data_IF_310678606452
#
_entry.id   IF_310678606452
#
_cell.length_a   1.000
_cell.length_b   1.000
_cell.length_c   1.000
_cell.angle_alpha   90.00
_cell.angle_beta   90.00
_cell.angle_gamma   90.00
#
_symmetry.space_group_name_H-M   'P 1'
#
loop_
_entity.id
_entity.type
_entity.pdbx_description
1 polymer ?
#
# COMPACT_ATOMS: atom_id res chain seq x y z
N UNK A 1 15.97 -12.22 -1.04
CA UNK A 1 14.94 -12.46 -0.01
C UNK A 1 14.18 -11.17 -0.04
N UNK A 2 12.70 -10.94 -0.48
CA UNK A 2 12.10 -10.54 0.18
C UNK A 2 11.68 -10.03 1.26
N UNK A 3 11.76 -8.20 1.52
CA UNK A 3 11.89 -7.79 2.80
C UNK A 3 9.99 -8.09 3.67
N UNK A 4 10.19 -8.59 4.71
CA UNK A 4 8.84 -8.87 5.46
C UNK A 4 7.83 -7.25 6.16
N UNK A 5 7.13 -7.18 5.80
CA UNK A 5 6.38 -6.13 6.25
C UNK A 5 6.81 -6.09 7.67
N UNK A 6 7.02 -4.91 8.68
CA UNK A 6 7.00 -5.26 10.21
C UNK A 6 5.60 -4.19 10.64
N UNK A 7 5.04 -4.18 11.11
CA UNK A 7 3.85 -3.40 11.75
C UNK A 7 4.38 -2.10 13.20
N UNK A 8 5.91 -3.13 13.54
CA UNK A 8 5.97 -2.03 14.50
C UNK A 8 6.73 -0.92 13.88
N UNK A 9 7.89 -1.13 13.16
CA UNK A 9 8.03 -0.06 12.38
C UNK A 9 8.04 1.51 12.20
N UNK A 10 8.45 2.33 13.22
CA UNK A 10 8.23 3.99 12.47
C UNK A 10 8.39 4.79 11.19
N UNK A 11 8.55 3.70 10.76
CA UNK A 11 9.01 3.88 9.11
C UNK A 11 7.65 3.38 7.97
N UNK A 12 7.15 4.45 7.20
CA UNK A 12 5.80 3.94 6.21
C UNK A 12 6.73 3.32 5.38
N UNK A 13 7.88 3.27 4.95
CA UNK A 13 8.77 3.42 4.03
C UNK A 13 8.03 1.44 3.62
N UNK A 14 7.41 1.67 2.00
CA UNK A 14 7.35 0.37 1.39
C UNK A 14 7.93 0.06 0.87
N UNK A 15 8.85 -1.37 0.48
CA UNK A 15 9.16 -1.81 -0.82
C UNK A 15 8.57 -3.05 -1.78
N UNK A 16 8.85 -2.82 -3.23
CA UNK A 16 8.48 -3.57 -4.29
C UNK A 16 8.62 -4.68 -3.75
N UNK A 17 7.78 -5.84 -4.04
CA UNK A 17 8.27 -7.24 -3.21
C UNK A 17 7.60 -7.68 -1.78
N UNK A 18 7.66 -6.85 -0.81
CA UNK A 18 7.39 -6.70 0.50
C UNK A 18 6.07 -7.26 0.49
N UNK A 19 6.08 -8.74 1.60
CA UNK A 19 5.73 -10.22 2.34
C UNK A 19 4.89 -9.25 2.98
N UNK A 20 3.65 -9.56 2.89
CA UNK A 20 2.46 -9.36 3.59
C UNK A 20 1.71 -10.61 4.28
N UNK A 21 1.72 -10.73 5.50
CA UNK A 21 1.09 -12.24 6.24
C UNK A 21 -0.59 -11.92 5.77
N UNK A 22 -1.30 -11.41 5.50
CA UNK A 22 -2.75 -10.64 5.44
C UNK A 22 -2.92 -10.08 4.49
N UNK A 23 -3.87 -9.95 3.88
CA UNK A 23 -4.57 -9.11 3.02
C UNK A 23 -5.24 -7.66 3.61
N UNK A 24 -5.24 -7.76 5.10
CA UNK A 24 -6.09 -6.63 5.95
C UNK A 24 -4.75 -6.27 6.06
N UNK A 25 -3.55 -6.76 6.70
CA UNK A 25 -2.39 -5.73 6.77
C UNK A 25 -1.89 -5.04 5.35
N UNK A 26 -1.78 -5.26 4.25
CA UNK A 26 -1.62 -4.97 2.66
C UNK A 26 -3.54 -3.90 2.83
N UNK A 27 -3.81 -3.92 2.73
CA UNK A 27 -5.13 -3.03 2.80
C UNK A 27 -4.61 -1.61 3.98
N UNK A 28 -4.48 -2.29 5.32
CA UNK A 28 -4.05 -0.87 5.80
C UNK A 28 -2.80 -0.44 6.12
N UNK A 29 -1.78 -0.85 5.55
CA UNK A 29 -0.52 -0.20 4.88
C UNK A 29 -0.60 0.59 3.60
N UNK A 30 -1.60 0.22 2.87
CA UNK A 30 -1.94 0.96 1.28
C UNK A 30 -2.44 1.81 2.13
N UNK A 31 -3.38 2.00 2.65
CA UNK A 31 -3.79 3.51 3.39
C UNK A 31 -3.34 4.36 4.23
N UNK A 32 -2.24 3.92 5.20
CA UNK A 32 -1.24 4.54 5.81
C UNK A 32 -0.07 5.28 4.89
N UNK A 33 0.23 4.53 3.86
CA UNK A 33 0.58 5.23 2.69
C UNK A 33 0.39 5.84 2.60
N UNK A 34 -1.17 6.14 1.72
CA UNK A 34 -1.58 7.07 1.09
C UNK A 34 -1.70 8.03 1.85
N UNK A 35 -2.07 8.01 3.62
CA UNK A 35 -1.87 9.33 4.18
C UNK A 35 -0.26 9.70 4.71
N UNK A 36 0.55 9.29 4.39
CA UNK A 36 1.91 9.82 4.62
C UNK A 36 2.37 10.41 3.09
N UNK A 37 1.89 9.74 2.21
CA UNK A 37 2.26 10.37 0.79
C UNK A 37 1.41 11.77 0.34
N UNK A 38 0.05 12.21 0.99
CA UNK A 38 -0.69 12.81 0.62
C UNK A 38 -1.64 12.59 -0.41
N UNK A 39 -1.52 11.42 -0.86
CA UNK A 39 -1.95 11.20 -2.10
C UNK A 39 -3.35 9.63 -1.79
N UNK A 40 -4.35 10.48 -2.53
CA UNK A 40 -5.94 9.86 -2.35
C UNK A 40 -6.14 8.43 -3.97
N UNK A 41 -6.04 7.15 -3.17
CA UNK A 41 -6.08 6.15 -3.92
C UNK A 41 -7.59 5.41 -3.87
N UNK A 42 -8.03 5.02 -4.81
CA UNK A 42 -9.40 3.92 -4.73
C UNK A 42 -8.98 2.40 -4.80
N UNK A 43 -9.19 1.86 -4.24
CA UNK A 43 -9.31 0.17 -4.11
C UNK A 43 -9.98 0.26 -5.05
N UNK A 44 -9.98 -0.40 -6.96
CA UNK A 44 -11.04 -0.14 -7.84
C UNK A 44 -10.83 -2.09 -8.32
N UNK A 45 -10.37 -3.31 -7.49
CA UNK A 45 -10.17 -4.57 -7.66
C UNK A 45 -9.47 -4.72 -6.51
N UNK A 46 -10.39 -5.86 -5.82
CA UNK A 46 -10.43 -6.93 -4.38
C UNK A 46 -10.13 -8.39 -4.62
N UNK A 47 -9.28 -9.37 -5.19
CA UNK A 47 -9.00 -9.98 -5.11
C UNK A 47 -8.48 -10.87 -4.01
N UNK A 48 -8.26 -12.11 -3.67
CA UNK A 48 -8.01 -12.74 -2.58
C UNK A 48 -7.43 -12.77 -2.35
N UNK A 49 -6.18 -12.75 -3.11
CA UNK A 49 -4.46 -12.48 -3.43
C UNK A 49 -3.86 -11.51 -4.03
N UNK A 50 -4.91 -10.14 -4.24
CA UNK A 50 -4.07 -9.23 -5.16
C UNK A 50 -5.01 -7.72 -5.37
N UNK A 51 -4.84 -7.27 -4.35
CA UNK A 51 -5.27 -5.79 -4.50
C UNK A 51 -4.74 -5.00 -5.99
N UNK A 52 -6.00 -3.92 -6.71
CA UNK A 52 -5.65 -3.53 -7.63
C UNK A 52 -6.30 -1.79 -6.95
N UNK A 53 -5.29 -0.89 -6.80
CA UNK A 53 -5.62 0.53 -6.57
C UNK A 53 -4.89 1.67 -7.54
N UNK A 54 -6.14 2.52 -7.94
CA UNK A 54 -5.82 3.39 -8.85
C UNK A 54 -5.87 5.10 -7.69
N UNK A 55 -4.96 6.05 -8.36
CA UNK A 55 -5.24 7.39 -7.73
C UNK A 55 -6.26 8.04 -8.10
N UNK A 56 -6.37 8.51 -7.61
CA UNK A 56 -7.95 9.88 -7.56
C UNK A 56 -8.07 11.00 -8.33
N UNK A 57 -6.58 11.77 -7.59
CA UNK A 57 -6.57 12.88 -8.39
C UNK A 57 -5.27 13.69 -7.91
N UNK A 58 -4.05 13.48 -8.42
CA UNK A 58 -3.63 14.93 -9.48
C UNK A 58 -2.89 14.10 -10.71
N UNK A 59 -2.66 14.85 -11.54
CA UNK A 59 -1.25 15.06 -12.95
C UNK A 59 -0.17 14.50 -12.48
N UNK A 60 -0.13 14.68 -11.10
CA UNK A 60 1.61 14.36 -10.55
C UNK A 60 1.75 13.28 -9.53
N UNK A 61 0.61 12.18 -9.87
CA UNK A 61 0.95 10.52 -9.31
C UNK A 61 2.08 9.49 -9.80
N UNK A 62 3.56 10.64 -9.66
CA UNK A 62 4.34 9.32 -9.83
C UNK A 62 4.51 8.42 -8.97
N UNK A 63 4.26 7.24 -9.62
CA UNK A 63 4.63 5.97 -8.59
C UNK A 63 6.25 5.91 -8.50
#
# INVERSE_FOLDING_TARGET
>A
MFPAYNPNSTSSHFCTGMMFKEGKQFKSTIRKYSMCCRREFKIFKNELNRVRVKCIASKKCKW
#
